data_IF_649076361238
#
_entry.id   IF_649076361238
#
_cell.length_a   1.000
_cell.length_b   1.000
_cell.length_c   1.000
_cell.angle_alpha   90.00
_cell.angle_beta   90.00
_cell.angle_gamma   90.00
#
_symmetry.space_group_name_H-M   'P 1'
#
loop_
_entity.id
_entity.type
_entity.pdbx_description
1 polymer ?
#
# COMPACT_ATOMS: atom_id res chain seq x y z
N UNK A 1 -0.22 23.88 -17.43
CA UNK A 1 -1.20 22.48 -16.53
C UNK A 1 -0.10 21.96 -15.08
N UNK A 2 0.15 22.59 -14.05
CA UNK A 2 1.11 22.03 -13.20
C UNK A 2 0.14 22.55 -12.16
N UNK A 3 -0.41 21.32 -11.28
CA UNK A 3 -0.61 21.46 -10.29
C UNK A 3 -0.99 19.72 -9.62
N UNK A 4 0.34 19.32 -9.06
CA UNK A 4 0.99 18.40 -8.35
C UNK A 4 1.69 18.83 -7.10
N UNK A 5 1.89 20.04 -7.50
CA UNK A 5 2.87 20.38 -6.02
C UNK A 5 1.88 21.14 -4.46
N UNK A 6 0.73 20.67 -4.47
CA UNK A 6 -0.39 21.03 -3.55
C UNK A 6 -1.06 19.51 -2.63
N UNK A 7 -1.00 18.49 -3.74
CA UNK A 7 -1.49 17.34 -3.02
C UNK A 7 -0.53 16.54 -1.65
N UNK A 8 -1.36 17.09 -0.46
CA UNK A 8 -0.38 16.61 0.66
C UNK A 8 -0.13 14.98 0.98
N UNK A 9 1.05 14.52 1.37
CA UNK A 9 1.24 12.92 1.33
C UNK A 9 0.53 13.13 2.66
N UNK A 10 -0.10 11.47 2.16
CA UNK A 10 -0.77 10.77 3.07
C UNK A 10 0.19 10.30 4.41
N UNK A 11 0.05 11.12 5.57
CA UNK A 11 0.70 10.77 6.64
C UNK A 11 0.30 9.39 7.01
N UNK A 12 1.58 8.05 7.92
CA UNK A 12 1.64 7.21 7.99
C UNK A 12 2.12 6.84 9.29
N UNK A 13 1.88 5.74 9.56
CA UNK A 13 2.82 5.57 11.34
C UNK A 13 3.51 4.31 10.60
N UNK A 14 3.87 3.59 9.48
CA UNK A 14 4.79 2.18 9.09
C UNK A 14 5.90 2.94 9.69
N UNK A 15 6.88 2.21 10.91
CA UNK A 15 8.17 2.55 10.83
C UNK A 15 9.41 1.28 10.65
N UNK A 16 10.22 1.86 10.34
CA UNK A 16 11.20 1.01 9.53
C UNK A 16 11.25 0.64 8.00
N UNK A 17 10.61 1.38 6.89
CA UNK A 17 9.57 1.68 5.75
C UNK A 17 10.90 0.55 4.87
N UNK A 18 10.72 -0.44 4.30
CA UNK A 18 11.58 -1.45 3.19
C UNK A 18 10.78 -1.09 2.04
N UNK A 19 9.77 -0.67 1.71
CA UNK A 19 9.12 -0.37 0.35
C UNK A 19 8.31 -0.04 0.28
N UNK A 20 8.30 1.14 -1.09
CA UNK A 20 7.06 2.03 -1.09
C UNK A 20 6.70 2.47 -2.29
N UNK A 21 5.81 3.14 -2.14
CA UNK A 21 5.30 3.63 -3.60
C UNK A 21 4.41 4.64 -3.42
N UNK A 22 3.91 5.58 -4.07
CA UNK A 22 3.12 6.38 -4.70
C UNK A 22 1.88 5.95 -5.68
N UNK A 23 0.64 5.98 -6.00
CA UNK A 23 -0.36 5.90 -6.77
C UNK A 23 -1.42 7.06 -6.88
N UNK A 24 -2.31 7.44 -7.73
CA UNK A 24 -3.45 8.01 -7.56
C UNK A 24 -4.63 7.23 -7.92
N UNK A 25 -5.61 7.45 -6.11
CA UNK A 25 -6.56 6.35 -6.60
C UNK A 25 -7.64 7.25 -6.96
N UNK A 26 -8.74 7.47 -7.92
CA UNK A 26 -10.00 7.95 -8.22
C UNK A 26 -11.17 7.12 -7.57
N UNK A 27 -11.93 7.59 -6.65
CA UNK A 27 -12.92 7.09 -6.02
C UNK A 27 -13.71 7.13 -6.73
N UNK A 28 -14.66 6.09 -6.60
CA UNK A 28 -16.05 5.94 -7.31
C UNK A 28 -16.87 7.56 -7.69
N UNK A 29 -16.29 7.90 -6.82
CA UNK A 29 -17.07 9.45 -6.61
C UNK A 29 -16.68 10.43 -7.70
N UNK A 30 -15.40 10.11 -8.14
CA UNK A 30 -14.85 10.71 -9.49
C UNK A 30 -13.43 11.63 -8.35
N UNK A 31 -13.70 11.64 -6.98
CA UNK A 31 -12.41 12.16 -6.57
C UNK A 31 -11.14 11.36 -6.82
N UNK A 32 -10.10 12.24 -6.77
CA UNK A 32 -8.74 11.82 -6.88
C UNK A 32 -7.85 12.04 -5.30
N UNK A 33 -7.04 10.93 -5.30
CA UNK A 33 -5.98 10.87 -3.73
C UNK A 33 -5.09 10.45 -4.20
N UNK A 34 -4.15 11.37 -3.56
CA UNK A 34 -2.73 10.10 -3.82
C UNK A 34 -2.91 9.55 -2.54
N UNK A 35 -2.45 8.00 -3.32
CA UNK A 35 -1.95 7.07 -2.00
C UNK A 35 -0.99 6.60 -2.23
N UNK A 36 -0.32 6.60 -0.58
CA UNK A 36 1.03 5.77 -0.25
C UNK A 36 0.86 4.62 0.30
N UNK A 37 1.84 3.95 -0.31
CA UNK A 37 1.43 2.27 -0.28
C UNK A 37 2.78 2.14 0.38
N UNK A 38 2.67 1.90 1.64
CA UNK A 38 4.29 0.84 2.67
C UNK A 38 3.94 -0.48 2.64
N UNK A 39 5.41 -0.75 3.18
CA UNK A 39 5.98 -2.02 4.02
C UNK A 39 6.81 -1.96 4.70
N UNK A 40 6.69 -2.29 6.00
CA UNK A 40 7.82 -1.69 7.22
C UNK A 40 8.59 -3.19 6.95
N UNK A 41 9.45 -2.64 7.41
CA UNK A 41 10.98 -4.00 7.89
C UNK A 41 10.05 -5.34 9.16
N UNK A 42 10.05 -6.32 8.08
CA UNK A 42 9.71 -7.18 9.28
C UNK A 42 10.25 -7.80 10.49
N UNK A 43 9.58 -7.66 11.42
CA UNK A 43 10.12 -8.07 12.74
C UNK A 43 9.85 -8.87 13.83
N UNK A 44 10.65 -9.60 14.39
CA UNK A 44 10.03 -10.78 15.01
C UNK A 44 9.94 -10.28 16.43
N UNK A 45 8.50 -11.06 17.00
CA UNK A 45 7.44 -10.75 17.94
C UNK A 45 8.38 -11.27 19.29
N UNK A 46 9.23 -12.13 18.95
CA UNK A 46 9.82 -13.02 20.30
C UNK A 46 11.15 -13.22 19.94
N UNK A 47 12.24 -13.76 20.86
CA UNK A 47 13.70 -13.72 20.87
C UNK A 47 13.48 -15.43 20.32
N UNK A 48 13.04 -16.14 20.05
CA UNK A 48 13.15 -17.37 19.16
C UNK A 48 12.88 -17.17 17.83
N UNK A 49 12.46 -16.00 17.52
CA UNK A 49 11.77 -15.90 15.95
C UNK A 49 11.10 -16.77 15.54
N UNK A 50 10.10 -17.30 16.03
CA UNK A 50 8.76 -18.44 15.56
C UNK A 50 7.61 -17.80 15.67
N UNK A 51 7.44 -16.24 15.52
CA UNK A 51 6.76 -15.67 15.27
C UNK A 51 6.90 -14.09 14.82
N UNK A 52 6.65 -13.41 13.93
CA UNK A 52 6.98 -12.19 13.22
C UNK A 52 6.18 -11.50 12.47
N UNK A 53 6.08 -10.08 12.17
CA UNK A 53 5.05 -9.21 12.20
C UNK A 53 5.52 -8.13 11.43
N UNK A 54 5.19 -7.68 10.22
CA UNK A 54 4.92 -6.69 9.39
C UNK A 54 4.07 -5.78 9.12
N UNK A 55 4.52 -4.36 9.27
CA UNK A 55 3.62 -3.03 9.36
C UNK A 55 3.83 -3.30 7.71
N UNK A 56 1.75 -2.31 7.40
CA UNK A 56 1.88 -2.29 6.01
C UNK A 56 0.88 -1.21 6.05
N UNK A 57 1.10 -0.49 4.96
CA UNK A 57 0.28 1.29 4.99
C UNK A 57 -0.37 1.55 3.42
N UNK A 58 -1.70 1.78 3.19
CA UNK A 58 -2.56 2.31 2.16
C UNK A 58 -2.95 3.52 2.69
N UNK A 59 -1.75 4.53 3.43
CA UNK A 59 -2.52 5.48 3.54
C UNK A 59 -3.50 6.55 2.33
N UNK A 60 -3.93 7.50 3.03
CA UNK A 60 -5.09 7.91 1.90
C UNK A 60 -6.39 7.28 0.84
N UNK A 61 -6.51 5.55 1.41
CA UNK A 61 -7.07 4.99 0.96
C UNK A 61 -7.70 4.19 1.77
N UNK A 62 -6.89 3.35 2.78
CA UNK A 62 -7.15 2.35 3.94
C UNK A 62 -6.82 3.03 5.41
N UNK A 63 -7.30 3.65 6.10
CA UNK A 63 -7.01 3.86 7.33
C UNK A 63 -7.20 2.61 8.48
N UNK A 64 -5.73 2.29 8.88
CA UNK A 64 -5.71 1.44 10.16
C UNK A 64 -5.07 -0.12 9.23
N UNK A 65 -4.60 -0.10 8.34
CA UNK A 65 -4.20 -1.40 7.77
C UNK A 65 -3.55 -2.53 8.70
N UNK A 66 -4.31 -3.88 8.72
CA UNK A 66 -3.81 -4.87 9.90
C UNK A 66 -2.40 -5.02 9.86
N UNK A 67 -1.38 -5.21 10.77
CA UNK A 67 -0.33 -5.39 10.73
C UNK A 67 -0.42 -7.18 10.31
N UNK A 68 0.95 -7.54 9.56
CA UNK A 68 0.64 -9.10 9.01
C UNK A 68 1.86 -10.02 9.39
N UNK A 69 1.18 -10.81 10.16
CA UNK A 69 2.21 -12.08 10.75
C UNK A 69 2.49 -13.46 9.72
N UNK A 70 3.51 -13.47 10.44
CA UNK A 70 3.97 -14.75 9.72
C UNK A 70 4.94 -15.64 10.41
N UNK A 71 5.40 -16.81 10.28
CA UNK A 71 6.56 -17.67 10.47
C UNK A 71 7.58 -17.37 10.74
N UNK A 72 7.96 -16.38 9.61
CA UNK A 72 9.58 -16.34 9.40
C UNK A 72 9.59 -14.66 8.57
N UNK A 73 10.37 -13.78 8.68
CA UNK A 73 10.03 -12.36 8.26
C UNK A 73 10.14 -12.31 6.39
N UNK A 74 10.23 -14.03 5.90
CA UNK A 74 10.03 -13.64 4.19
C UNK A 74 8.49 -13.88 4.20
N UNK A 75 7.99 -15.03 5.04
CA UNK A 75 6.62 -15.12 5.01
C UNK A 75 5.82 -13.45 5.16
N UNK A 76 6.05 -12.96 6.08
CA UNK A 76 5.83 -11.80 6.63
C UNK A 76 5.70 -10.50 5.28
N UNK A 77 6.35 -10.86 4.91
CA UNK A 77 6.84 -9.29 3.47
C UNK A 77 6.27 -10.70 2.00
N UNK A 78 6.11 -11.54 1.78
CA UNK A 78 5.28 -12.00 1.11
C UNK A 78 3.33 -12.17 0.98
N UNK A 79 3.01 -12.44 2.40
CA UNK A 79 1.55 -11.63 2.78
C UNK A 79 1.50 -10.41 2.77
N UNK A 80 2.32 -9.49 3.23
CA UNK A 80 1.96 -7.98 2.72
C UNK A 80 1.59 -7.77 1.85
N UNK A 81 3.27 -8.09 0.63
CA UNK A 81 2.61 -7.63 -0.65
C UNK A 81 1.41 -7.89 -0.90
N UNK A 82 1.04 -9.33 -0.63
CA UNK A 82 -0.51 -10.02 -1.23
C UNK A 82 -1.95 -9.46 -0.45
N UNK A 83 -1.43 -8.98 0.59
CA UNK A 83 -2.60 -8.28 1.38
C UNK A 83 -2.89 -6.75 0.70
N UNK A 84 -1.76 -5.84 0.20
CA UNK A 84 -1.98 -4.93 -0.61
C UNK A 84 -2.34 -4.62 -1.91
N UNK A 85 -2.40 -6.19 -2.60
CA UNK A 85 -2.36 -6.78 -4.11
C UNK A 85 -4.03 -6.67 -3.84
N UNK A 86 -4.10 -7.30 -2.94
CA UNK A 86 -5.75 -7.70 -2.15
C UNK A 86 -6.85 -6.55 -2.13
N UNK A 87 -6.56 -5.76 -1.64
CA UNK A 87 -7.00 -4.32 -0.73
C UNK A 87 -6.89 -3.44 -2.50
N UNK A 88 -6.13 -3.43 -3.15
CA UNK A 88 -6.20 -2.38 -4.15
C UNK A 88 -7.21 -3.20 -5.17
N UNK A 89 -6.75 -4.95 -5.40
CA UNK A 89 -8.30 -5.49 -6.59
C UNK A 89 -9.98 -5.27 -6.05
N UNK A 90 -9.87 -5.43 -4.24
CA UNK A 90 -10.72 -4.96 -4.17
C UNK A 90 -11.52 -3.59 -3.84
N UNK A 91 -10.37 -2.52 -4.12
CA UNK A 91 -10.99 -0.91 -4.00
C UNK A 91 -11.10 -1.03 -6.04
N UNK A 92 -10.93 -1.58 -6.54
CA UNK A 92 -11.28 -1.37 -8.10
C UNK A 92 -12.48 -2.05 -8.53
N UNK A 93 -12.90 -3.16 -7.93
CA UNK A 93 -13.89 -4.15 -7.88
C UNK A 93 -15.20 -3.26 -7.82
N UNK A 94 -15.20 -2.33 -6.73
CA UNK A 94 -15.78 -1.18 -6.04
C UNK A 94 -15.80 0.00 -7.01
N UNK A 95 -15.41 -0.19 -7.95
CA UNK A 95 -15.54 0.93 -8.99
C UNK A 95 -14.67 2.17 -8.82
N UNK A 96 -13.23 2.45 -8.37
CA UNK A 96 -12.24 2.50 -8.39
C UNK A 96 -11.07 2.31 -9.28
N UNK A 97 -10.52 3.08 -9.86
CA UNK A 97 -9.57 2.99 -10.52
C UNK A 97 -7.91 3.76 -10.09
N UNK A 98 -7.05 3.14 -10.53
CA UNK A 98 -5.64 3.50 -9.81
C UNK A 98 -5.20 3.84 -11.50
N UNK A 99 -3.97 5.26 -11.19
CA UNK A 99 -2.88 5.86 -11.69
C UNK A 99 -1.92 6.04 -11.39
N UNK A 100 -1.02 6.00 -12.46
CA UNK A 100 0.61 6.31 -11.88
C UNK A 100 0.69 7.65 -11.47
N UNK A 101 1.31 8.07 -10.49
CA UNK A 101 1.71 9.35 -9.62
C UNK A 101 1.92 10.84 -11.16
N UNK A 102 2.70 10.04 -12.03
CA UNK A 102 3.12 11.30 -13.00
C UNK A 102 1.75 11.40 -14.26
N UNK A 103 0.56 10.58 -13.97
CA UNK A 103 -0.31 10.74 -14.80
C UNK A 103 -0.41 10.06 -15.80
N UNK A 104 0.49 9.15 -16.47
CA UNK A 104 0.72 8.11 -16.80
C UNK A 104 -0.86 7.16 -17.15
N UNK A 105 -1.61 7.69 -17.31
CA UNK A 105 -3.26 7.04 -17.95
C UNK A 105 -3.57 5.97 -16.48
N UNK A 106 -4.48 5.42 -16.74
CA UNK A 106 -5.45 4.14 -15.67
C UNK A 106 -4.22 2.94 -15.42
N UNK A 107 -3.85 2.18 -14.24
CA UNK A 107 -3.02 0.55 -14.21
C UNK A 107 -3.87 -0.01 -13.96
N UNK A 108 -3.94 -1.05 -14.34
CA UNK A 108 -4.21 -2.24 -13.79
C UNK A 108 -3.39 -2.99 -12.47
N UNK A 109 -3.59 -3.68 -11.99
CA UNK A 109 -2.65 -4.68 -10.79
C UNK A 109 -1.62 -5.19 -11.24
N UNK A 110 -1.57 -6.12 -12.80
CA UNK A 110 -0.50 -6.49 -13.26
C UNK A 110 0.59 -5.48 -13.59
N UNK A 111 0.06 -4.64 -13.38
CA UNK A 111 1.18 -3.13 -14.23
C UNK A 111 2.43 -2.91 -12.82
N UNK A 112 1.43 -2.62 -11.51
CA UNK A 112 1.81 -2.55 -10.50
C UNK A 112 2.67 -3.56 -9.52
N UNK A 113 2.50 -4.87 -9.89
CA UNK A 113 3.09 -5.80 -9.40
C UNK A 113 4.12 -6.68 -10.17
N UNK A 114 4.40 -6.84 -11.61
CA UNK A 114 5.33 -7.08 -12.33
C UNK A 114 6.77 -7.16 -12.03
#
# INVERSE_FOLDING_TARGET
MNSTDGAQVPDSKVDNVIGERFIICRMKTGEMRIVRLQIGLPLPLNEEGTSWECEVALAGLYPGMPKVPGVDSMQCLNLAIGLIRQALEKFMENGGQIYWRDGSGPIGLMDLFS
#
